data_IF_724745696427
#
_entry.id   IF_724745696427
#
_cell.length_a   1.000
_cell.length_b   1.000
_cell.length_c   1.000
_cell.angle_alpha   90.00
_cell.angle_beta   90.00
_cell.angle_gamma   90.00
#
_symmetry.space_group_name_H-M   'P 1'
#
loop_
_entity.id
_entity.type
_entity.pdbx_description
1 polymer ?
#
# COMPACT_ATOMS: atom_id res chain seq x y z
N UNK A 1 9.21 6.06 2.40
CA UNK A 1 9.14 6.50 1.07
C UNK A 1 7.83 7.30 1.55
N UNK A 2 6.88 6.56 1.41
CA UNK A 2 5.32 7.05 1.20
C UNK A 2 5.21 8.56 2.23
N UNK A 3 5.78 9.06 3.17
CA UNK A 3 5.73 10.17 3.67
C UNK A 3 6.42 11.00 2.75
N UNK A 4 7.45 10.90 2.44
CA UNK A 4 8.44 11.71 1.73
C UNK A 4 7.75 11.70 0.24
N UNK A 5 6.81 10.93 -0.55
CA UNK A 5 5.80 11.12 -1.78
C UNK A 5 5.24 12.16 -1.61
N UNK A 6 4.23 12.30 -0.36
CA UNK A 6 2.88 12.84 -0.20
C UNK A 6 3.62 14.36 0.31
N UNK A 7 4.63 14.44 0.76
CA UNK A 7 5.16 15.74 1.29
C UNK A 7 5.56 16.46 -0.08
N UNK A 8 6.02 15.73 -1.23
CA UNK A 8 6.25 16.50 -2.48
C UNK A 8 4.81 17.31 -3.11
N UNK A 9 4.05 15.67 -2.86
CA UNK A 9 3.06 15.43 -4.08
C UNK A 9 2.09 16.74 -3.15
N UNK A 10 1.90 17.51 -1.74
CA UNK A 10 1.36 18.51 -1.24
C UNK A 10 1.89 19.27 -1.65
N UNK A 11 3.52 19.82 -1.83
CA UNK A 11 3.59 21.52 -1.83
C UNK A 11 3.16 21.59 -2.96
N UNK A 12 3.66 20.21 -4.43
CA UNK A 12 3.22 20.47 -5.86
C UNK A 12 2.01 21.20 -5.93
N UNK A 13 0.87 20.16 -4.88
CA UNK A 13 -0.69 20.27 -4.74
C UNK A 13 -1.25 21.80 -4.54
N UNK A 14 -0.51 22.75 -3.43
CA UNK A 14 -0.49 24.37 -2.81
C UNK A 14 0.49 24.86 -3.94
N UNK A 15 1.23 24.61 -5.25
CA UNK A 15 2.03 25.58 -5.83
C UNK A 15 3.29 26.12 -5.03
N UNK A 16 3.69 25.49 -4.43
CA UNK A 16 4.37 25.87 -3.02
C UNK A 16 6.22 24.94 -4.28
N UNK A 17 5.81 24.28 -4.94
CA UNK A 17 7.36 23.55 -5.66
C UNK A 17 6.43 23.55 -6.88
N UNK A 18 6.78 23.91 -7.95
CA UNK A 18 6.95 23.21 -9.62
C UNK A 18 7.60 22.10 -9.61
N UNK A 19 7.04 20.99 -9.13
CA UNK A 19 7.50 19.40 -9.72
C UNK A 19 6.51 18.97 -10.88
N UNK A 20 6.88 18.39 -11.89
CA UNK A 20 6.56 18.00 -13.40
C UNK A 20 5.93 16.79 -12.60
N UNK A 21 5.39 16.53 -11.28
CA UNK A 21 4.50 15.36 -10.52
C UNK A 21 4.05 14.71 -11.22
N UNK A 22 2.91 15.42 -12.38
CA UNK A 22 2.35 14.65 -13.13
C UNK A 22 2.44 14.05 -14.99
N UNK A 23 3.82 14.71 -14.80
CA UNK A 23 4.93 14.44 -16.17
C UNK A 23 6.19 13.60 -16.34
N UNK A 24 6.87 13.66 -15.19
CA UNK A 24 8.01 12.95 -15.13
C UNK A 24 7.91 11.85 -14.95
N UNK A 25 8.85 10.95 -15.16
CA UNK A 25 8.85 9.13 -15.22
C UNK A 25 9.24 9.02 -13.63
N UNK A 26 9.93 9.66 -13.14
CA UNK A 26 10.48 9.61 -11.65
C UNK A 26 8.88 9.69 -10.78
N UNK A 27 8.15 10.84 -10.94
CA UNK A 27 7.14 11.01 -9.96
C UNK A 27 5.90 9.63 -10.19
N UNK A 28 5.71 9.39 -11.45
CA UNK A 28 4.91 8.48 -11.74
C UNK A 28 5.47 6.70 -11.64
N UNK A 29 6.70 6.44 -11.44
CA UNK A 29 6.88 5.41 -11.18
C UNK A 29 7.20 5.30 -9.45
N UNK A 30 7.74 6.32 -9.03
CA UNK A 30 7.73 6.17 -7.73
C UNK A 30 6.97 5.45 -6.36
N UNK A 31 5.94 5.85 -6.67
CA UNK A 31 4.32 5.47 -5.88
C UNK A 31 4.52 4.25 -6.25
N UNK A 32 4.23 3.90 -7.68
CA UNK A 32 4.52 2.03 -7.82
C UNK A 32 5.33 1.17 -7.21
N UNK A 33 6.89 1.83 -7.15
CA UNK A 33 7.81 0.95 -5.97
C UNK A 33 7.24 1.38 -4.59
N UNK A 34 6.71 2.21 -4.59
CA UNK A 34 6.68 1.94 -2.73
C UNK A 34 5.51 1.26 -2.19
N UNK A 35 4.58 0.84 -3.41
CA UNK A 35 2.81 -0.04 -3.40
C UNK A 35 3.34 -1.39 -3.25
N UNK A 36 4.36 -1.21 -4.22
CA UNK A 36 5.42 -2.37 -4.27
C UNK A 36 5.57 -3.58 -3.31
N UNK A 37 6.40 -2.85 -2.77
CA UNK A 37 7.77 -2.85 -1.46
C UNK A 37 6.24 -3.04 -0.29
N UNK A 38 5.70 -2.48 -0.09
CA UNK A 38 4.43 -2.48 1.13
C UNK A 38 3.53 -3.63 0.91
N UNK A 39 2.67 -4.05 -0.51
CA UNK A 39 2.38 -5.27 -0.43
C UNK A 39 3.31 -6.56 -0.73
N UNK A 40 4.41 -6.64 -1.13
CA UNK A 40 5.24 -7.70 -0.86
C UNK A 40 5.46 -8.02 0.64
N UNK A 41 5.45 -6.91 1.20
CA UNK A 41 5.92 -6.59 3.07
C UNK A 41 4.39 -7.40 3.53
N UNK A 42 3.17 -6.95 3.37
CA UNK A 42 1.97 -7.54 3.50
C UNK A 42 2.02 -8.95 3.07
N UNK A 43 2.63 -9.73 2.01
CA UNK A 43 2.79 -11.26 1.98
C UNK A 43 3.90 -11.74 2.63
N UNK A 44 4.42 -11.45 2.65
CA UNK A 44 5.43 -11.91 3.62
C UNK A 44 4.88 -11.80 5.42
N UNK A 45 4.63 -10.89 6.20
CA UNK A 45 3.75 -10.94 7.19
C UNK A 45 2.77 -11.22 7.62
N UNK A 46 1.99 -11.65 6.16
CA UNK A 46 1.03 -12.97 6.15
C UNK A 46 1.24 -13.72 6.42
N UNK A 47 2.49 -14.76 5.49
CA UNK A 47 2.80 -16.15 5.75
C UNK A 47 3.56 -15.78 7.13
N UNK A 48 4.06 -15.07 7.68
CA UNK A 48 4.81 -15.48 9.12
C UNK A 48 3.69 -15.28 9.82
N UNK A 49 2.59 -14.67 9.93
CA UNK A 49 1.52 -14.50 10.79
C UNK A 49 0.77 -15.86 10.74
N UNK A 50 1.01 -16.56 9.87
CA UNK A 50 -0.04 -18.19 9.84
C UNK A 50 0.96 -19.33 9.40
N UNK A 51 2.16 -19.09 10.12
CA UNK A 51 2.97 -20.05 10.14
C UNK A 51 2.94 -21.31 10.25
N UNK A 52 2.74 -21.02 11.83
CA UNK A 52 1.90 -22.72 12.66
C UNK A 52 0.72 -22.60 12.69
N UNK A 53 -0.30 -22.06 11.51
CA UNK A 53 -1.57 -22.13 11.28
C UNK A 53 -2.27 -21.14 11.24
N UNK A 54 -3.67 -20.84 10.93
CA UNK A 54 -4.39 -19.94 10.73
C UNK A 54 -5.34 -19.52 11.77
N UNK A 55 -4.91 -18.43 12.59
CA UNK A 55 -6.04 -18.07 13.58
C UNK A 55 -7.02 -17.36 13.71
N UNK A 56 -8.04 -18.14 13.27
CA UNK A 56 -8.92 -17.32 12.44
C UNK A 56 -10.17 -15.88 13.49
N UNK A 57 -9.90 -16.20 14.86
CA UNK A 57 -10.00 -15.00 15.91
C UNK A 57 -9.36 -13.40 15.41
N UNK A 58 -7.72 -13.77 15.34
CA UNK A 58 -6.92 -12.85 15.62
C UNK A 58 -6.89 -12.29 14.41
N UNK A 59 -6.98 -13.30 13.15
CA UNK A 59 -7.34 -12.75 11.42
C UNK A 59 -8.06 -11.73 11.46
N UNK A 60 -9.31 -12.28 11.64
CA UNK A 60 -10.66 -11.76 11.85
C UNK A 60 -10.83 -10.12 12.32
N UNK A 61 -10.22 -10.24 13.75
CA UNK A 61 -9.98 -9.08 14.17
C UNK A 61 -9.21 -7.67 13.32
N UNK A 62 -7.77 -7.94 12.71
CA UNK A 62 -7.22 -7.70 11.94
C UNK A 62 -7.70 -7.15 10.63
N UNK A 63 -8.16 -7.98 10.06
CA UNK A 63 -9.53 -7.56 8.63
C UNK A 63 -10.18 -6.51 9.09
N UNK A 64 -10.99 -6.90 10.60
CA UNK A 64 -12.01 -5.67 10.96
C UNK A 64 -11.33 -4.42 11.07
N UNK A 65 -10.07 -4.55 12.13
CA UNK A 65 -9.39 -2.99 12.21
C UNK A 65 -8.83 -2.70 11.26
N UNK A 66 -8.46 -3.06 9.58
CA UNK A 66 -8.35 -2.74 8.68
C UNK A 66 -9.41 -2.12 7.69
N UNK A 67 -10.19 -2.93 7.98
CA UNK A 67 -11.94 -2.35 7.15
C UNK A 67 -11.83 -0.78 7.80
N UNK A 68 -12.56 -1.09 9.35
CA UNK A 68 -12.85 0.27 9.65
C UNK A 68 -11.69 1.25 9.47
N UNK A 69 -10.74 1.06 9.76
CA UNK A 69 -9.25 2.40 8.83
C UNK A 69 -9.41 2.71 7.45
N UNK A 70 -10.13 1.48 6.62
CA UNK A 70 -10.37 2.28 5.31
C UNK A 70 -11.57 3.05 4.97
N UNK A 71 -12.73 2.48 5.91
CA UNK A 71 -13.84 2.85 5.68
C UNK A 71 -13.91 4.69 6.19
N UNK A 72 -13.45 4.83 7.18
CA UNK A 72 -12.57 6.13 7.93
C UNK A 72 -12.47 6.72 7.08
N UNK A 73 -11.33 6.63 6.03
CA UNK A 73 -10.20 7.08 5.16
C UNK A 73 -11.45 7.71 3.98
N UNK A 74 -12.30 6.73 3.37
CA UNK A 74 -13.39 6.73 2.66
C UNK A 74 -14.22 7.92 2.92
N UNK A 75 -14.82 7.78 3.89
CA UNK A 75 -16.20 8.65 4.75
C UNK A 75 -15.48 10.31 4.85
N UNK A 76 -14.34 10.21 5.36
CA UNK A 76 -13.46 11.50 5.60
C UNK A 76 -13.27 12.15 4.07
N UNK A 77 -12.55 11.53 3.18
CA UNK A 77 -12.46 12.00 1.83
C UNK A 77 -13.76 12.24 1.10
N UNK A 78 -14.82 11.69 1.18
CA UNK A 78 -16.23 12.07 0.80
C UNK A 78 -16.77 13.31 0.85
N UNK A 79 -16.30 13.22 1.93
CA UNK A 79 -16.24 14.97 2.75
C UNK A 79 -15.31 16.05 1.60
N UNK A 80 -14.44 15.86 1.83
CA UNK A 80 -13.21 16.90 2.00
C UNK A 80 -13.09 16.98 -0.06
N UNK A 81 -13.37 15.49 -0.62
CA UNK A 81 -12.92 15.84 -1.83
C UNK A 81 -14.28 15.16 -2.42
N UNK A 82 -15.67 16.40 -3.06
CA UNK A 82 -16.47 15.46 -3.27
C UNK A 82 -16.03 15.19 -4.93
N UNK A 83 -16.70 13.70 -5.49
CA UNK A 83 -16.63 13.18 -6.28
C UNK A 83 -15.43 12.40 -6.53
N UNK A 84 -14.33 12.67 -5.87
CA UNK A 84 -12.80 12.46 -6.04
C UNK A 84 -12.39 11.15 -4.72
N UNK A 85 -13.11 10.93 -3.68
CA UNK A 85 -13.11 9.90 -2.46
C UNK A 85 -12.31 8.72 -2.80
N UNK A 86 -11.85 8.30 -1.87
CA UNK A 86 -10.79 7.36 -1.70
C UNK A 86 -12.34 6.20 -1.82
N UNK A 87 -12.40 5.32 -2.88
CA UNK A 87 -13.67 4.26 -2.78
C UNK A 87 -12.75 2.99 -2.39
N UNK A 88 -11.61 2.86 -2.99
CA UNK A 88 -10.84 1.61 -2.83
C UNK A 88 -9.38 1.92 -3.14
N UNK A 89 -8.64 2.20 -1.76
CA UNK A 89 -7.63 2.55 -1.53
C UNK A 89 -6.83 1.67 -0.62
N UNK A 90 -5.27 1.75 -0.98
CA UNK A 90 -4.16 0.29 -0.37
C UNK A 90 -4.58 -0.46 1.21
N UNK A 91 -5.64 0.60 2.19
CA UNK A 91 -6.04 -0.55 3.10
C UNK A 91 -7.46 -1.73 2.43
N UNK A 92 -8.16 -0.75 1.54
CA UNK A 92 -9.15 -2.10 1.56
C UNK A 92 -8.54 -3.11 0.22
N UNK A 93 -7.66 -2.99 -0.34
CA UNK A 93 -6.97 -3.68 -1.10
C UNK A 93 -5.97 -4.72 0.05
N UNK A 94 -5.28 -4.10 1.05
CA UNK A 94 -4.70 -5.22 2.03
C UNK A 94 -6.06 -6.15 2.64
N UNK A 95 -7.21 -5.70 2.39
CA UNK A 95 -7.85 -6.42 3.27
C UNK A 95 -8.64 -7.51 2.63
N UNK A 96 -8.84 -7.06 1.71
CA UNK A 96 -9.39 -7.88 0.47
C UNK A 96 -8.04 -9.06 0.04
N UNK A 97 -7.28 -8.49 -0.61
CA UNK A 97 -6.01 -9.18 -0.59
C UNK A 97 -5.22 -10.72 0.54
N UNK A 98 -5.46 -9.55 1.62
CA UNK A 98 -4.92 -10.62 2.66
C UNK A 98 -6.22 -11.91 3.00
N UNK A 99 -7.73 -11.52 2.55
CA UNK A 99 -8.87 -12.71 2.81
C UNK A 99 -8.40 -13.84 1.38
N UNK A 100 -8.01 -12.97 0.22
CA UNK A 100 -7.79 -13.96 -1.10
C UNK A 100 -6.64 -14.81 -1.12
N UNK A 101 -5.48 -14.39 -0.43
CA UNK A 101 -4.00 -15.15 0.09
C UNK A 101 -4.53 -16.52 0.79
N UNK A 102 -5.49 -16.44 1.46
CA UNK A 102 -5.71 -17.84 2.27
C UNK A 102 -5.50 -19.29 1.29
N UNK A 103 -5.81 -19.19 0.17
CA UNK A 103 -5.27 -20.51 -0.44
C UNK A 103 -4.13 -20.45 -0.45
N UNK A 104 -2.94 -19.44 -0.82
CA UNK A 104 -1.86 -19.82 -1.33
C UNK A 104 -0.65 -19.74 -0.32
N UNK A 105 -1.15 -19.45 1.44
CA UNK A 105 -0.34 -19.32 1.83
C UNK A 105 0.89 -20.68 2.70
N UNK A 106 -0.17 -22.09 2.01
CA UNK A 106 1.06 -23.18 1.67
C UNK A 106 1.55 -23.41 0.53
N UNK A 107 1.07 -22.44 -0.16
CA UNK A 107 1.54 -22.98 -1.76
C UNK A 107 1.88 -22.09 -2.58
N UNK A 108 3.71 -22.19 -1.82
CA UNK A 108 4.31 -20.98 -2.49
C UNK A 108 4.41 -20.53 -3.79
N UNK A 109 4.98 -22.04 -4.95
CA UNK A 109 4.92 -22.05 -5.89
C UNK A 109 4.30 -21.78 -6.73
N UNK A 110 2.88 -22.42 -6.71
CA UNK A 110 1.39 -21.64 -7.41
C UNK A 110 1.05 -20.24 -6.60
N UNK A 111 1.50 -19.80 -5.69
CA UNK A 111 1.57 -17.95 -5.40
C UNK A 111 2.30 -17.59 -5.91
N UNK A 112 3.50 -17.72 -6.74
CA UNK A 112 4.46 -17.53 -7.21
C UNK A 112 3.80 -17.21 -9.12
N UNK A 113 3.46 -18.17 -9.17
CA UNK A 113 3.34 -18.63 -10.41
C UNK A 113 1.77 -17.14 -10.96
N UNK A 114 0.84 -17.72 -9.89
CA UNK A 114 -0.61 -16.87 -9.84
C UNK A 114 0.18 -15.58 -9.85
N UNK A 115 0.90 -14.95 -9.08
CA UNK A 115 1.65 -13.44 -9.10
C UNK A 115 1.92 -12.73 -10.02
N UNK A 116 2.91 -14.03 -10.77
CA UNK A 116 3.28 -13.25 -11.64
C UNK A 116 2.28 -13.27 -13.43
N UNK A 117 1.40 -14.35 -12.64
CA UNK A 117 0.41 -14.24 -14.12
C UNK A 117 -0.63 -13.05 -13.94
N UNK A 118 -0.84 -12.70 -12.70
CA UNK A 118 -1.79 -11.07 -12.74
C UNK A 118 -0.64 -10.15 -13.01
N UNK A 119 0.46 -10.15 -12.44
CA UNK A 119 1.37 -8.87 -12.81
C UNK A 119 1.68 -9.09 -14.51
N UNK A 120 2.29 -9.92 -15.19
CA UNK A 120 2.60 -9.62 -16.62
C UNK A 120 1.75 -9.33 -17.48
N UNK A 121 0.46 -9.20 -17.61
CA UNK A 121 -0.81 -8.74 -18.75
C UNK A 121 -0.18 -7.29 -18.51
N UNK A 122 -0.65 -6.74 -17.49
CA UNK A 122 -0.64 -5.31 -16.88
C UNK A 122 0.97 -4.76 -17.10
N UNK A 123 2.53 -5.42 -17.07
CA UNK A 123 3.54 -4.77 -17.36
C UNK A 123 3.83 -4.93 -18.81
N UNK A 124 3.43 -6.25 -19.33
CA UNK A 124 4.04 -6.13 -20.96
C UNK A 124 3.36 -6.10 -21.87
N UNK A 125 2.01 -6.21 -21.56
CA UNK A 125 0.89 -6.02 -22.60
C UNK A 125 0.12 -4.73 -22.00
N UNK A 126 0.38 -3.46 -21.50
CA UNK A 126 -0.39 -2.73 -21.04
C UNK A 126 -2.02 -2.54 -20.73
N UNK A 127 -2.60 -4.28 -20.22
CA UNK A 127 -3.16 -4.49 -20.11
C UNK A 127 -3.97 -4.19 -18.74
N UNK A 128 -5.25 -3.04 -18.82
CA UNK A 128 -6.03 -2.61 -17.60
C UNK A 128 -7.35 -3.93 -16.92
N UNK A 129 -6.99 -4.42 -15.79
CA UNK A 129 -7.72 -5.49 -15.43
C UNK A 129 -9.26 -4.46 -15.03
N UNK A 130 -10.40 -4.80 -15.25
CA UNK A 130 -11.38 -4.24 -15.14
C UNK A 130 -11.94 -3.95 -13.34
N UNK A 131 -12.42 -2.79 -13.17
CA UNK A 131 -12.49 -2.56 -11.48
C UNK A 131 -13.91 -1.52 -12.05
N UNK A 132 -14.29 -1.23 -11.08
CA UNK A 132 -15.25 -1.03 -10.14
C UNK A 132 -14.97 0.82 -10.56
N UNK A 133 -15.05 1.90 -11.24
CA UNK A 133 -14.73 2.79 -11.88
C UNK A 133 -15.64 3.76 -11.73
N UNK A 134 -15.29 4.59 -11.28
CA UNK A 134 -16.20 6.27 -10.63
C UNK A 134 -16.19 7.42 -11.93
N UNK A 135 -16.96 7.94 -11.94
CA UNK A 135 -17.59 9.17 -12.93
C UNK A 135 -15.61 10.29 -12.75
N UNK A 136 -15.46 10.70 -11.86
CA UNK A 136 -13.93 10.93 -11.64
C UNK A 136 -13.10 10.52 -10.71
N UNK A 137 -11.78 10.33 -11.65
CA UNK A 137 -10.64 9.67 -11.27
C UNK A 137 -10.61 10.43 -9.46
N UNK A 138 -10.29 8.81 -8.60
CA UNK A 138 -10.19 9.11 -7.14
C UNK A 138 -8.96 9.99 -6.65
N UNK A 139 -8.94 10.60 -5.61
CA UNK A 139 -7.28 11.09 -5.23
C UNK A 139 -6.47 9.83 -4.94
N UNK A 140 -6.72 9.00 -4.24
CA UNK A 140 -5.77 7.78 -4.02
C UNK A 140 -6.52 6.55 -4.43
N UNK A 141 -6.09 5.48 -5.28
CA UNK A 141 -7.22 4.67 -5.72
C UNK A 141 -5.49 3.33 -6.28
N UNK A 142 -5.87 2.02 -5.86
CA UNK A 142 -5.19 1.12 -5.45
C UNK A 142 -6.15 -0.10 -5.83
N UNK A 143 -6.42 -0.45 -7.08
CA UNK A 143 -6.95 -1.37 -7.66
C UNK A 143 -6.79 -3.04 -7.32
N UNK A 144 -7.11 -3.96 -7.01
CA UNK A 144 -7.03 -5.41 -6.83
C UNK A 144 -5.91 -5.95 -7.42
N UNK A 145 -6.10 -6.04 -8.88
CA UNK A 145 -5.49 -6.79 -9.45
C UNK A 145 -4.64 -5.23 -10.37
N UNK A 146 -3.43 -5.17 -10.86
CA UNK A 146 -2.47 -6.67 -10.78
C UNK A 146 -1.78 -6.45 -9.09
N UNK A 147 -2.60 -5.84 -8.54
CA UNK A 147 -1.31 -5.30 -6.96
C UNK A 147 -1.35 -7.15 -6.40
N UNK A 148 -2.44 -7.74 -6.29
CA UNK A 148 -2.59 -8.57 -5.45
C UNK A 148 -1.56 -9.81 -5.88
N UNK A 149 -0.95 -9.61 -7.02
CA UNK A 149 0.41 -10.63 -7.25
C UNK A 149 1.61 -10.39 -6.42
N UNK A 150 1.85 -9.25 -6.16
CA UNK A 150 2.74 -9.01 -5.04
C UNK A 150 2.88 -8.66 -3.88
N UNK A 151 1.56 -9.34 -3.67
CA UNK A 151 1.23 -9.83 -2.26
C UNK A 151 1.71 -11.68 -1.93
N UNK A 152 0.67 -12.16 -3.40
CA UNK A 152 1.34 -13.76 -3.59
C UNK A 152 2.94 -13.75 -3.93
N UNK A 153 3.63 -12.77 -4.56
CA UNK A 153 5.05 -13.00 -4.40
C UNK A 153 5.79 -12.86 -3.07
N UNK A 154 4.94 -11.64 -2.45
CA UNK A 154 5.68 -11.57 -0.81
C UNK A 154 5.61 -13.58 -0.10
N UNK A 155 4.69 -13.54 -0.19
CA UNK A 155 3.87 -15.55 0.01
C UNK A 155 5.21 -16.03 -0.08
N UNK A 156 5.51 -15.85 -1.41
CA UNK A 156 6.63 -17.12 -2.14
C UNK A 156 8.10 -16.75 -1.38
N UNK A 157 8.39 -15.56 -1.13
CA UNK A 157 9.61 -15.22 -0.66
C UNK A 157 9.90 -15.10 0.56
N UNK A 158 8.88 -15.68 1.70
CA UNK A 158 8.69 -15.89 2.85
C UNK A 158 8.95 -17.18 3.17
N UNK A 159 8.64 -17.92 1.92
CA UNK A 159 9.21 -19.62 1.66
C UNK A 159 10.72 -19.80 1.36
N UNK A 160 11.43 -19.01 0.70
CA UNK A 160 12.86 -18.38 -0.05
C UNK A 160 13.64 -18.19 1.62
N UNK A 161 12.72 -18.11 2.81
CA UNK A 161 13.74 -17.22 3.97
C UNK A 161 14.00 -15.56 3.77
N UNK A 162 13.31 -15.08 3.05
CA UNK A 162 13.83 -13.50 3.22
C UNK A 162 13.38 -13.04 4.93
N UNK A 163 12.26 -13.26 5.25
CA UNK A 163 12.07 -13.26 6.51
C UNK A 163 13.18 -13.04 7.83
N UNK A 164 14.38 -13.90 7.32
CA UNK A 164 15.59 -14.77 8.00
C UNK A 164 16.77 -13.55 7.72
N UNK A 165 16.69 -12.87 6.56
CA UNK A 165 17.41 -12.20 6.84
C UNK A 165 18.12 -11.04 7.37
N UNK A 166 19.38 -11.34 8.17
CA UNK A 166 19.69 -10.18 9.39
C UNK A 166 20.08 -9.24 9.21
N UNK A 167 19.21 -8.33 9.59
CA UNK A 167 19.80 -6.39 8.99
C UNK A 167 21.27 -6.28 9.77
N UNK A 168 22.03 -5.76 8.99
CA UNK A 168 23.75 -5.30 9.37
C UNK A 168 23.34 -4.59 10.86
N UNK A 169 24.57 -4.87 11.50
CA UNK A 169 24.52 -3.96 12.67
C UNK A 169 24.66 -2.62 12.53
N UNK A 170 23.87 -2.25 12.18
CA UNK A 170 24.00 -0.27 11.89
C UNK A 170 22.94 0.46 12.81
N UNK A 171 23.87 1.65 13.49
CA UNK A 171 23.26 2.68 14.22
C UNK A 171 21.75 2.87 14.46
N UNK A 172 21.39 2.73 13.24
CA UNK A 172 19.78 2.98 12.73
C UNK A 172 18.84 1.88 12.95
N UNK A 173 19.74 0.64 12.92
CA UNK A 173 18.75 0.00 13.01
C UNK A 173 17.28 -0.34 14.24
N UNK A 174 17.55 0.46 15.46
CA UNK A 174 16.29 0.44 16.27
C UNK A 174 15.14 1.50 15.55
N UNK A 175 15.66 2.34 14.98
CA UNK A 175 14.99 3.43 14.76
C UNK A 175 14.47 2.76 13.20
N UNK A 176 14.51 2.16 11.76
CA UNK A 176 14.07 1.43 10.55
C UNK A 176 12.97 0.26 11.65
N UNK A 177 13.55 0.21 12.65
CA UNK A 177 12.07 -1.40 13.11
C UNK A 177 11.10 -0.93 13.79
N UNK A 178 11.77 0.68 14.73
CA UNK A 178 10.18 1.04 14.91
C UNK A 178 9.34 1.55 14.07
N UNK A 179 10.07 2.26 13.38
CA UNK A 179 8.96 2.73 11.73
C UNK A 179 8.20 1.14 11.00
N UNK A 180 8.98 0.32 10.94
CA UNK A 180 8.63 -0.72 10.69
C UNK A 180 7.14 -1.28 11.49
N UNK A 181 7.71 -1.30 12.82
CA UNK A 181 6.43 -2.42 13.75
C UNK A 181 5.07 -0.83 14.03
N UNK A 182 5.29 0.07 13.70
CA UNK A 182 4.40 1.42 13.36
C UNK A 182 3.90 1.77 12.43
N UNK A 183 4.73 0.73 11.27
CA UNK A 183 4.28 1.66 10.00
C UNK A 183 2.89 1.66 9.58
N UNK A 184 1.37 1.34 10.18
CA UNK A 184 0.32 1.32 9.83
C UNK A 184 -0.17 3.00 10.65
N UNK A 185 0.45 3.33 11.68
CA UNK A 185 0.06 4.24 12.05
C UNK A 185 0.80 5.09 11.89
N UNK A 186 2.00 5.25 11.44
CA UNK A 186 2.44 6.64 10.02
C UNK A 186 2.24 6.53 9.15
N UNK A 187 1.38 5.59 8.25
CA UNK A 187 0.86 5.23 7.25
C UNK A 187 -0.54 6.03 7.29
N UNK A 188 -1.49 6.09 8.63
CA UNK A 188 -2.73 6.78 8.79
C UNK A 188 -2.15 8.25 9.25
N UNK A 189 -1.31 8.63 10.03
CA UNK A 189 -1.01 9.87 10.59
C UNK A 189 -0.33 11.08 9.77
N UNK A 190 0.25 10.15 8.68
CA UNK A 190 1.32 11.28 8.13
C UNK A 190 0.37 12.11 6.99
N UNK A 191 -0.50 11.76 6.41
CA UNK A 191 -1.06 12.88 5.45
C UNK A 191 -2.29 13.50 6.23
N UNK A 192 -2.58 13.06 7.71
CA UNK A 192 -3.53 14.27 8.51
C UNK A 192 -2.70 14.91 9.28
N UNK A 193 -1.41 14.75 8.96
CA UNK A 193 -0.73 15.88 9.29
C UNK A 193 0.26 16.39 8.50
N UNK A 194 0.67 15.90 7.40
CA UNK A 194 1.31 16.95 6.25
C UNK A 194 0.42 18.00 5.95
N UNK A 195 -1.11 17.21 5.47
CA UNK A 195 -2.07 17.83 4.37
C UNK A 195 -2.23 19.29 4.75
N UNK A 196 -2.72 19.52 6.36
CA UNK A 196 -3.19 20.52 7.04
C UNK A 196 -1.78 21.51 7.41
N UNK A 197 -0.79 21.00 7.40
CA UNK A 197 0.47 21.70 7.69
C UNK A 197 0.54 22.63 6.17
N UNK A 198 0.68 21.40 5.49
CA UNK A 198 1.61 22.60 4.35
C UNK A 198 0.18 23.54 4.11
N UNK A 199 -1.29 23.22 3.97
CA UNK A 199 -2.10 23.94 3.60
C UNK A 199 -1.77 25.01 4.47
N UNK A 200 -1.61 25.19 5.76
CA UNK A 200 -1.23 26.63 6.62
C UNK A 200 -0.54 27.01 6.18
N UNK A 201 0.95 26.53 5.66
CA UNK A 201 2.41 27.53 5.20
C UNK A 201 1.58 28.08 4.37
N UNK A 202 1.23 27.47 3.05
CA UNK A 202 0.43 27.68 2.09
C UNK A 202 0.03 29.29 1.92
N UNK A 203 -0.39 29.11 3.50
CA UNK A 203 -1.75 30.39 3.42
C UNK A 203 -0.49 31.88 3.66
N UNK A 204 0.59 31.68 4.40
CA UNK A 204 1.15 32.83 4.81
C UNK A 204 1.99 33.05 3.69
N UNK A 205 2.04 32.45 2.57
CA UNK A 205 3.15 32.46 1.04
C UNK A 205 2.23 32.99 0.33
#
# INVERSE_FOLDING_TARGET
MMVIFHFFYDLNHFKLFETGIRKDLFWTIWPKIIISFFLISVGLNLSIATSKGINFKTFSFRIIKLSILALGISLATYFVFPGRWVYFGILHNVAVSSILAIPFLKRPIISLLTGISLISPSLFLGYKYPFISLSKKPVDHVALFPWFGLVLIGIFLHSKGLHKLKMPNHKFKKYIRYLGENSLVIYFLHQMILFPTIYLISRFL
#
